data_IF_379578507220
#
_entry.id   IF_379578507220
#
_cell.length_a   1.000
_cell.length_b   1.000
_cell.length_c   1.000
_cell.angle_alpha   90.00
_cell.angle_beta   90.00
_cell.angle_gamma   90.00
#
_symmetry.space_group_name_H-M   'P 1'
#
loop_
_entity.id
_entity.type
_entity.pdbx_description
1 polymer ?
#
# COMPACT_ATOMS: atom_id res chain seq x y z
N UNK A 1 0.60 47.67 40.55
CA UNK A 1 0.88 46.96 42.02
C UNK A 1 1.16 45.31 41.01
N UNK A 2 1.76 44.92 41.44
CA UNK A 2 2.16 43.28 41.28
C UNK A 2 1.51 42.48 41.91
N UNK A 3 0.56 40.96 41.03
CA UNK A 3 0.44 39.92 41.57
C UNK A 3 -0.09 38.58 40.93
N UNK A 4 0.50 38.21 40.51
CA UNK A 4 0.76 36.43 39.89
C UNK A 4 -0.30 35.28 41.04
N UNK A 5 -0.66 34.47 40.31
CA UNK A 5 -0.83 33.35 40.77
C UNK A 5 -1.57 32.47 39.46
N UNK A 6 -0.77 31.29 39.11
CA UNK A 6 -1.08 29.94 38.98
C UNK A 6 -2.22 29.55 40.02
N UNK A 7 -2.36 28.26 39.63
CA UNK A 7 -2.46 26.90 40.19
C UNK A 7 -3.76 25.80 39.59
N UNK A 8 -3.38 24.85 39.28
CA UNK A 8 -3.53 23.24 39.26
C UNK A 8 -5.12 23.05 39.76
N UNK A 9 -5.65 22.93 38.60
CA UNK A 9 -6.76 21.00 38.78
C UNK A 9 -6.75 20.30 38.70
N UNK A 10 -5.35 19.48 39.19
CA UNK A 10 -4.93 18.05 39.17
C UNK A 10 -6.80 17.09 39.50
N UNK A 11 -7.44 16.83 37.87
CA UNK A 11 -8.31 15.51 38.02
C UNK A 11 -7.54 14.48 38.63
N UNK A 12 -7.88 13.93 39.52
CA UNK A 12 -7.44 12.67 40.31
C UNK A 12 -8.66 11.81 39.91
N UNK A 13 -8.67 10.68 38.42
CA UNK A 13 -9.14 9.96 37.73
C UNK A 13 -8.74 8.29 37.84
N UNK A 14 -9.31 7.85 38.54
CA UNK A 14 -9.42 6.22 39.22
C UNK A 14 -8.94 5.34 38.24
N UNK A 15 -7.85 4.30 38.81
CA UNK A 15 -7.20 3.45 37.60
C UNK A 15 -7.98 2.43 37.61
N UNK A 16 -8.12 1.49 36.22
CA UNK A 16 -8.15 0.40 35.78
C UNK A 16 -7.17 0.04 34.76
N UNK A 17 -6.51 -1.10 35.70
CA UNK A 17 -5.17 -2.32 34.51
C UNK A 17 -4.68 -1.21 32.78
N UNK A 18 -4.12 -0.56 33.34
CA UNK A 18 -3.15 -0.52 32.00
C UNK A 18 -2.47 -1.83 31.36
N UNK A 19 -3.29 -2.54 30.94
CA UNK A 19 -2.44 -3.03 29.71
C UNK A 19 -2.11 -2.40 28.36
N UNK A 20 -0.67 -2.22 28.27
CA UNK A 20 -0.29 -0.87 27.00
C UNK A 20 -0.56 -1.27 26.09
N UNK A 21 -1.58 -1.11 25.64
CA UNK A 21 -2.27 -2.24 24.35
C UNK A 21 -0.93 -1.05 23.13
N UNK A 22 -0.55 -1.59 22.36
CA UNK A 22 0.18 -0.46 21.69
C UNK A 22 0.08 0.49 20.95
N UNK A 23 -0.18 1.81 21.63
CA UNK A 23 -0.62 2.71 20.99
C UNK A 23 0.16 3.23 19.80
N UNK A 24 -0.32 2.55 18.71
CA UNK A 24 0.16 2.92 17.21
C UNK A 24 -1.07 2.91 16.38
N UNK A 25 -1.82 3.77 16.57
CA UNK A 25 -3.36 4.07 15.83
C UNK A 25 -4.24 5.81 16.60
N UNK A 26 -3.34 6.44 16.71
CA UNK A 26 -3.43 7.68 16.47
C UNK A 26 -2.81 9.27 16.41
N UNK A 27 -1.38 8.66 15.43
CA UNK A 27 -0.85 9.29 14.14
C UNK A 27 -1.74 9.78 13.15
N UNK A 28 -2.61 10.70 12.72
CA UNK A 28 -3.18 10.80 11.47
C UNK A 28 -1.48 10.73 10.12
N UNK A 29 -1.38 9.10 9.96
CA UNK A 29 -0.51 8.61 9.15
C UNK A 29 -0.70 9.66 7.88
N UNK A 30 -0.21 10.52 7.46
CA UNK A 30 -0.28 11.13 5.86
C UNK A 30 1.06 9.87 5.78
N UNK A 31 1.05 8.81 5.42
CA UNK A 31 2.10 8.18 4.80
C UNK A 31 3.04 8.74 4.02
N UNK A 32 4.05 9.16 3.75
CA UNK A 32 5.11 9.74 2.97
C UNK A 32 5.01 9.46 1.58
N UNK A 33 4.24 10.84 1.27
CA UNK A 33 4.02 10.79 -0.22
C UNK A 33 5.30 9.97 -0.86
N UNK A 34 5.10 8.79 -1.45
CA UNK A 34 5.79 8.25 -2.50
C UNK A 34 5.66 8.90 -3.75
N UNK A 35 6.45 10.10 -4.11
CA UNK A 35 6.54 10.56 -5.72
C UNK A 35 6.65 9.57 -6.59
N UNK A 36 7.08 8.50 -6.28
CA UNK A 36 7.14 7.35 -7.40
C UNK A 36 5.72 6.65 -7.96
N UNK A 37 4.84 6.89 -6.99
CA UNK A 37 4.01 5.96 -7.48
C UNK A 37 3.01 6.85 -8.53
N UNK A 38 2.98 8.21 -8.64
CA UNK A 38 1.96 8.90 -9.58
C UNK A 38 2.82 8.91 -10.61
N UNK A 39 4.35 8.61 -10.17
CA UNK A 39 4.89 9.02 -11.30
C UNK A 39 5.02 7.75 -12.17
N UNK A 40 4.53 6.27 -11.52
CA UNK A 40 4.36 4.74 -12.23
C UNK A 40 2.75 4.67 -12.78
N UNK A 41 2.07 5.15 -12.11
CA UNK A 41 0.66 5.46 -12.23
C UNK A 41 0.53 6.71 -13.85
N UNK A 42 1.35 7.30 -13.80
CA UNK A 42 0.77 8.39 -15.05
C UNK A 42 1.94 7.80 -16.37
N UNK A 43 3.17 6.88 -16.37
CA UNK A 43 3.75 6.13 -17.02
C UNK A 43 2.67 5.20 -17.42
N UNK A 44 2.63 4.31 -16.88
CA UNK A 44 0.98 3.11 -17.62
C UNK A 44 0.06 3.96 -18.15
N UNK A 45 -0.07 4.60 -17.42
CA UNK A 45 -1.58 5.53 -18.45
C UNK A 45 -1.13 5.87 -19.75
N UNK A 46 0.38 6.55 -19.62
CA UNK A 46 0.91 6.95 -20.71
C UNK A 46 0.69 5.46 -22.02
N UNK A 47 1.56 4.78 -21.29
CA UNK A 47 1.83 3.54 -22.15
C UNK A 47 0.89 3.02 -22.51
N UNK A 48 -0.49 3.04 -21.89
CA UNK A 48 -2.05 2.36 -22.39
C UNK A 48 -2.35 3.30 -23.45
N UNK A 49 -2.12 4.13 -23.80
CA UNK A 49 -2.35 5.31 -24.48
C UNK A 49 -2.27 4.85 -25.51
N UNK A 50 -0.57 4.84 -25.85
CA UNK A 50 0.21 4.88 -26.88
C UNK A 50 -0.25 3.59 -28.25
N UNK A 51 -0.01 2.32 -26.57
CA UNK A 51 -0.35 1.12 -27.07
C UNK A 51 -1.76 0.72 -27.77
N UNK A 52 -2.79 1.80 -27.69
CA UNK A 52 -4.41 1.47 -27.89
C UNK A 52 -4.15 2.02 -29.35
N UNK A 53 -3.31 2.65 -29.43
CA UNK A 53 -3.68 3.33 -30.77
C UNK A 53 -2.22 2.74 -31.58
N UNK A 54 -1.94 1.48 -31.00
CA UNK A 54 -0.71 0.60 -31.78
C UNK A 54 -1.57 -0.55 -32.72
N UNK A 55 -1.40 -0.43 -33.75
CA UNK A 55 -1.74 -1.22 -34.86
C UNK A 55 -0.92 -2.65 -35.31
N UNK A 56 0.07 -2.03 -35.17
CA UNK A 56 1.48 -2.67 -35.48
C UNK A 56 1.35 -4.13 -34.99
N UNK A 57 0.76 -4.44 -33.41
CA UNK A 57 1.03 -5.83 -33.07
C UNK A 57 -0.10 -6.50 -33.17
N UNK A 58 -0.20 -7.85 -33.39
CA UNK A 58 -1.40 -8.34 -33.05
C UNK A 58 -2.81 -8.12 -32.15
N UNK A 59 -4.10 -8.21 -32.56
CA UNK A 59 -4.60 -7.52 -31.71
C UNK A 59 -4.88 -8.43 -30.24
N UNK A 60 -4.64 -10.18 -30.33
CA UNK A 60 -4.02 -10.60 -28.96
C UNK A 60 -3.06 -9.82 -27.71
N UNK A 61 -2.10 -9.87 -28.36
CA UNK A 61 -0.96 -9.86 -28.47
C UNK A 61 -1.60 -8.29 -27.14
N UNK A 62 -1.65 -7.23 -28.09
CA UNK A 62 -1.91 -5.83 -27.77
C UNK A 62 -2.72 -6.16 -26.40
N UNK A 63 -3.85 -6.94 -26.51
CA UNK A 63 -4.75 -7.15 -25.33
C UNK A 63 -4.48 -7.27 -24.13
N UNK A 64 -3.33 -8.36 -24.21
CA UNK A 64 -2.63 -9.06 -22.97
C UNK A 64 -1.95 -7.83 -22.41
N UNK A 65 -0.90 -6.95 -23.10
CA UNK A 65 -0.11 -6.04 -22.33
C UNK A 65 -1.09 -5.42 -22.19
N UNK A 66 -2.15 -4.32 -22.75
CA UNK A 66 -3.43 -3.82 -22.10
C UNK A 66 -3.74 -4.04 -20.91
N UNK A 67 -4.18 -5.25 -20.86
CA UNK A 67 -4.54 -5.90 -19.37
C UNK A 67 -3.61 -5.80 -18.23
N UNK A 68 -2.34 -6.11 -18.42
CA UNK A 68 -1.14 -5.88 -17.38
C UNK A 68 -1.04 -4.72 -17.25
N UNK A 69 -0.98 -3.71 -18.55
CA UNK A 69 -0.71 -2.17 -17.91
C UNK A 69 -2.03 -1.67 -17.17
N UNK A 70 -3.05 -2.16 -17.28
CA UNK A 70 -4.24 -1.70 -16.21
C UNK A 70 -3.90 -2.26 -15.12
N UNK A 71 -4.12 -3.56 -15.20
CA UNK A 71 -3.71 -4.15 -13.91
C UNK A 71 -2.64 -3.11 -13.20
N UNK A 72 -1.82 -2.39 -12.77
CA UNK A 72 -0.15 -1.90 -12.71
C UNK A 72 -0.70 -0.97 -12.72
N UNK A 73 -1.92 0.07 -13.59
CA UNK A 73 -2.05 0.89 -13.26
C UNK A 73 -2.93 1.13 -11.99
N UNK A 74 -3.54 0.07 -11.85
CA UNK A 74 -4.86 -0.22 -10.56
C UNK A 74 -4.24 -0.35 -9.26
N UNK A 75 -2.88 -1.12 -9.18
CA UNK A 75 -2.49 -1.01 -7.88
C UNK A 75 -1.84 0.42 -7.65
N UNK A 76 -1.31 1.50 -8.73
CA UNK A 76 -0.38 2.24 -8.46
C UNK A 76 -1.58 3.10 -7.92
N UNK A 77 -2.63 3.47 -8.51
CA UNK A 77 -4.40 4.07 -8.32
C UNK A 77 -4.30 3.45 -6.95
N UNK A 78 -4.67 2.72 -6.17
CA UNK A 78 -5.24 2.10 -5.13
C UNK A 78 -4.15 3.17 -4.08
N UNK A 79 -2.45 2.87 -4.37
CA UNK A 79 -1.57 3.77 -3.57
C UNK A 79 -2.15 4.96 -3.47
N UNK A 80 -2.45 5.57 -4.46
CA UNK A 80 -2.22 6.68 -4.42
C UNK A 80 -3.83 7.31 -3.94
N UNK A 81 -4.74 6.25 -2.99
CA UNK A 81 -6.07 6.79 -3.37
C UNK A 81 -6.11 7.35 -1.97
N UNK A 82 -5.22 7.48 -1.14
CA UNK A 82 -5.43 8.29 0.21
C UNK A 82 -4.60 9.73 0.55
N UNK A 83 -4.19 9.96 -0.81
CA UNK A 83 -3.91 11.58 -0.48
C UNK A 83 -4.88 12.33 -0.99
N UNK A 84 -5.09 13.89 -0.14
CA UNK A 84 -6.06 14.75 -0.75
C UNK A 84 -5.89 14.96 -2.10
N UNK A 85 -7.59 15.64 -2.42
CA UNK A 85 -7.41 15.80 -4.03
C UNK A 85 -6.18 17.11 -4.48
N UNK A 86 -6.34 17.94 -3.65
CA UNK A 86 -5.56 19.43 -4.19
C UNK A 86 -3.76 18.65 -3.82
N UNK A 87 -3.69 17.97 -3.27
CA UNK A 87 -2.40 17.29 -2.94
C UNK A 87 -2.19 16.01 -4.44
N UNK A 88 -2.93 15.35 -4.10
CA UNK A 88 -2.87 14.30 -5.68
C UNK A 88 -2.49 15.29 -7.03
N UNK A 89 -3.34 16.51 -7.10
CA UNK A 89 -3.60 17.11 -8.29
C UNK A 89 -1.90 17.59 -9.04
N UNK A 90 -1.59 18.02 -7.95
CA UNK A 90 -0.24 18.98 -7.57
C UNK A 90 1.26 17.61 -8.49
N UNK A 91 1.23 16.26 -7.29
CA UNK A 91 1.83 15.73 -7.33
C UNK A 91 1.62 14.62 -8.97
N UNK A 92 0.46 14.53 -9.82
CA UNK A 92 0.03 14.49 -10.99
C UNK A 92 0.36 14.92 -11.84
N UNK A 93 0.49 16.57 -11.37
CA UNK A 93 1.40 17.29 -12.38
C UNK A 93 3.01 17.39 -12.53
N UNK A 94 3.52 17.26 -11.25
CA UNK A 94 4.96 17.23 -11.36
C UNK A 94 4.86 15.62 -11.84
N UNK A 95 4.53 14.25 -11.97
CA UNK A 95 4.43 13.04 -12.16
C UNK A 95 4.67 13.49 -14.22
N UNK A 96 3.89 14.22 -14.30
CA UNK A 96 3.33 14.50 -16.27
C UNK A 96 4.15 15.10 -16.36
N UNK A 97 5.13 16.15 -15.77
CA UNK A 97 6.12 16.27 -16.55
C UNK A 97 7.74 15.87 -16.47
N UNK A 98 7.49 14.89 -15.30
CA UNK A 98 8.98 14.59 -15.12
C UNK A 98 8.83 13.28 -16.45
N UNK A 99 7.31 12.55 -16.84
CA UNK A 99 7.22 11.26 -17.68
C UNK A 99 7.67 11.90 -18.92
N UNK A 100 6.72 13.13 -19.60
CA UNK A 100 7.00 13.77 -20.79
C UNK A 100 8.16 14.32 -20.94
N UNK A 101 9.20 14.63 -20.05
CA UNK A 101 10.13 15.47 -20.04
C UNK A 101 11.64 14.14 -20.69
N UNK A 102 11.30 13.04 -19.67
CA UNK A 102 12.23 11.74 -19.46
C UNK A 102 12.42 11.15 -21.24
N UNK A 103 13.67 10.49 -21.38
CA UNK A 103 14.18 10.04 -23.12
C UNK A 103 13.51 8.48 -22.69
N UNK A 104 13.51 8.10 -23.89
CA UNK A 104 13.12 6.62 -24.05
C UNK A 104 13.70 5.74 -23.26
N UNK A 105 15.10 5.81 -23.16
CA UNK A 105 15.66 4.99 -22.12
C UNK A 105 15.36 5.08 -20.63
N UNK A 106 15.80 6.29 -20.13
CA UNK A 106 14.75 6.58 -19.09
C UNK A 106 13.41 6.00 -18.38
N UNK A 107 12.19 6.25 -19.67
CA UNK A 107 11.19 5.57 -19.36
C UNK A 107 11.22 4.06 -19.03
N UNK A 108 12.25 3.59 -19.99
CA UNK A 108 12.27 1.60 -19.75
C UNK A 108 13.06 1.60 -18.25
N UNK A 109 13.60 2.53 -18.29
CA UNK A 109 13.92 2.10 -16.62
C UNK A 109 13.28 2.25 -15.46
N UNK A 110 12.67 3.55 -15.88
CA UNK A 110 11.38 3.69 -14.90
C UNK A 110 10.60 2.79 -14.91
N UNK A 111 9.80 2.15 -15.51
CA UNK A 111 9.08 1.40 -16.19
C UNK A 111 9.57 -0.03 -15.65
N UNK A 112 10.73 -0.49 -15.80
CA UNK A 112 11.27 -1.60 -15.07
C UNK A 112 11.24 -1.46 -13.49
N UNK A 113 11.49 -0.67 -12.76
CA UNK A 113 11.07 0.05 -11.19
C UNK A 113 10.23 -0.25 -10.86
N UNK A 114 9.16 0.17 -11.65
CA UNK A 114 7.77 0.04 -11.56
C UNK A 114 6.92 -1.91 -11.44
N UNK A 115 6.84 -1.55 -12.60
CA UNK A 115 7.01 -3.33 -12.54
C UNK A 115 7.77 -4.46 -11.66
N UNK A 116 9.48 -4.03 -11.18
CA UNK A 116 9.17 -4.79 -10.18
C UNK A 116 8.86 -4.58 -9.19
N UNK A 117 8.47 -3.52 -8.59
CA UNK A 117 7.95 -3.31 -6.95
C UNK A 117 6.56 -3.82 -7.80
N UNK A 118 5.68 -3.43 -7.83
CA UNK A 118 4.42 -4.41 -7.95
C UNK A 118 4.59 -5.79 -8.38
N UNK A 119 5.42 -6.79 -8.85
CA UNK A 119 5.64 -7.92 -8.71
C UNK A 119 6.01 -8.21 -7.21
N UNK A 120 7.06 -7.52 -6.94
CA UNK A 120 7.42 -7.82 -5.54
C UNK A 120 6.11 -7.72 -4.24
N UNK A 121 5.42 -6.89 -4.48
CA UNK A 121 4.44 -6.58 -3.67
C UNK A 121 2.99 -8.36 -3.79
N UNK A 122 3.28 -8.40 -5.27
CA UNK A 122 2.42 -9.34 -5.47
C UNK A 122 2.61 -10.63 -4.86
N UNK A 123 3.95 -10.81 -4.74
CA UNK A 123 5.16 -11.94 -4.21
C UNK A 123 4.59 -12.17 -2.55
N UNK A 124 4.53 -11.23 -1.90
CA UNK A 124 4.46 -11.22 -0.73
C UNK A 124 3.39 -11.00 -0.34
N UNK A 125 2.30 -10.72 -1.37
CA UNK A 125 1.11 -10.93 -0.93
C UNK A 125 0.32 -12.55 -1.18
N UNK A 126 1.02 -13.08 -2.33
CA UNK A 126 0.96 -14.23 -2.17
C UNK A 126 1.60 -15.47 -0.86
N UNK A 127 2.90 -15.08 -0.73
CA UNK A 127 3.26 -15.96 0.22
C UNK A 127 2.69 -15.51 1.28
N UNK A 128 2.45 -14.48 2.05
CA UNK A 128 1.38 -14.66 3.27
C UNK A 128 0.43 -15.00 3.27
N UNK A 129 -0.62 -15.00 2.31
CA UNK A 129 -1.91 -15.62 1.87
C UNK A 129 -1.89 -17.30 2.38
N UNK A 130 -0.55 -17.93 1.60
CA UNK A 130 -0.12 -19.27 1.99
C UNK A 130 0.50 -19.50 2.98
N UNK A 131 1.04 -18.56 4.10
CA UNK A 131 1.28 -18.64 5.64
C UNK A 131 -0.08 -18.54 6.57
N UNK A 132 -1.15 -17.69 5.89
CA UNK A 132 -2.43 -17.55 6.50
C UNK A 132 -2.76 -18.87 6.99
N UNK A 133 -3.29 -19.76 4.83
CA UNK A 133 -3.66 -20.71 4.92
C UNK A 133 -3.09 -22.00 5.76
N UNK A 134 -1.86 -21.75 5.91
CA UNK A 134 -1.14 -23.32 7.03
C UNK A 134 -1.23 -23.31 8.21
N UNK A 135 -1.79 -21.66 8.66
CA UNK A 135 -1.50 -21.52 10.14
C UNK A 135 -3.46 -22.36 10.62
N UNK A 136 -4.11 -22.09 9.68
CA UNK A 136 -5.62 -22.54 10.20
C UNK A 136 -5.76 -24.00 9.92
N UNK A 137 -4.46 -24.97 9.58
CA UNK A 137 -4.64 -26.46 9.10
C UNK A 137 -3.81 -27.19 10.13
N UNK A 138 -3.83 -26.09 11.83
CA UNK A 138 -3.17 -27.11 12.35
C UNK A 138 -4.41 -27.98 12.98
N UNK A 139 -4.34 -29.47 12.86
CA UNK A 139 -5.25 -30.59 13.56
C UNK A 139 -5.41 -30.30 15.46
N UNK A 140 -6.55 -29.92 15.89
CA UNK A 140 -7.02 -29.99 17.31
C UNK A 140 -6.28 -31.61 17.45
N UNK A 141 -4.97 -32.11 17.91
CA UNK A 141 -5.23 -33.38 18.24
C UNK A 141 -4.81 -33.27 20.12
N UNK A 142 -5.56 -33.86 20.57
CA UNK A 142 -6.15 -34.20 21.65
C UNK A 142 -5.21 -33.60 23.22
N UNK A 143 -6.22 -33.62 23.66
CA UNK A 143 -6.62 -33.59 25.29
C UNK A 143 -6.63 -34.55 25.92
N UNK A 144 -5.37 -35.09 26.96
CA UNK A 144 -5.02 -36.57 27.43
C UNK A 144 -6.25 -36.30 28.39
N UNK A 145 -7.57 -37.24 28.30
CA UNK A 145 -8.37 -37.85 29.04
C UNK A 145 -7.99 -38.27 30.09
N UNK A 146 -7.72 -37.60 31.67
CA UNK A 146 -7.53 -38.54 33.17
C UNK A 146 -8.28 -39.48 33.05
N UNK A 147 -8.43 -40.51 32.89
CA UNK A 147 -9.40 -42.09 33.64
C UNK A 147 -9.37 -41.75 35.35
N UNK A 148 -10.33 -41.91 35.83
CA UNK A 148 -10.58 -41.78 37.26
C UNK A 148 -10.46 -43.70 37.78
N UNK A 149 -9.54 -43.99 38.38
CA UNK A 149 -9.52 -45.50 38.70
C UNK A 149 -10.09 -45.53 40.22
N UNK A 150 -11.09 -46.30 40.15
CA UNK A 150 -11.60 -46.62 41.07
C UNK A 150 -10.93 -47.43 42.02
N UNK A 151 -10.53 -47.31 43.61
CA UNK A 151 -10.73 -48.31 44.57
C UNK A 151 -11.10 -47.16 45.71
#
# INVERSE_FOLDING_TARGET
MLRRALFSLAALGLGLASVPAPVLAQQGGVLPSDPQDFQCFVLMQQRRALLTADRTLPPAQRADILNNLTIIAAFYAGRISHYSSAEAVFQFQSASAAVRGASPAQLDTFANTCANFYISVMQILTDTEQQANTQQQVPQTGIPQQQPGIR
#
